data_IF_849314281281
#
_entry.id   IF_849314281281
#
_cell.length_a   1.000
_cell.length_b   1.000
_cell.length_c   1.000
_cell.angle_alpha   90.00
_cell.angle_beta   90.00
_cell.angle_gamma   90.00
#
_symmetry.space_group_name_H-M   'P 1'
#
loop_
_entity.id
_entity.type
_entity.pdbx_description
1 polymer ?
#
# COMPACT_ATOMS: atom_id res chain seq x y z
N UNK A 1 -50.01 15.50 -26.31
CA UNK A 1 -48.83 14.99 -25.12
C UNK A 1 -48.39 13.92 -26.06
N UNK A 2 -47.17 14.11 -26.12
CA UNK A 2 -45.99 12.94 -26.31
C UNK A 2 -45.14 12.74 -25.29
N UNK A 3 -45.26 11.54 -24.92
CA UNK A 3 -44.25 10.76 -23.80
C UNK A 3 -43.25 10.66 -24.74
N UNK A 4 -41.85 11.19 -24.03
CA UNK A 4 -40.72 10.89 -24.39
C UNK A 4 -40.21 9.24 -23.71
N UNK A 5 -39.95 8.59 -23.64
CA UNK A 5 -39.39 7.03 -23.17
C UNK A 5 -38.11 7.46 -23.44
N UNK A 6 -37.36 8.10 -22.30
CA UNK A 6 -35.75 8.09 -22.11
C UNK A 6 -35.50 6.51 -21.70
N UNK A 7 -35.13 5.72 -22.29
CA UNK A 7 -34.10 4.52 -22.52
C UNK A 7 -33.22 5.26 -21.99
N UNK A 8 -33.31 4.54 -20.11
CA UNK A 8 -31.63 4.08 -20.10
C UNK A 8 -31.06 3.15 -20.11
N UNK A 9 -29.82 3.37 -21.25
CA UNK A 9 -29.22 2.53 -21.57
C UNK A 9 -28.37 2.19 -20.32
N UNK A 10 -27.95 1.03 -19.96
CA UNK A 10 -27.43 0.45 -18.75
C UNK A 10 -26.09 0.57 -19.22
N UNK A 11 -25.46 1.27 -18.22
CA UNK A 11 -23.99 1.17 -18.61
C UNK A 11 -23.43 -0.22 -18.54
N UNK A 12 -23.10 -0.63 -18.94
CA UNK A 12 -22.28 -2.27 -18.88
C UNK A 12 -21.34 -1.74 -18.34
N UNK A 13 -21.45 -2.29 -17.22
CA UNK A 13 -19.67 -1.98 -16.06
C UNK A 13 -19.38 -2.88 -16.48
N UNK A 14 -17.92 -2.72 -17.73
CA UNK A 14 -16.96 -3.45 -18.14
C UNK A 14 -16.29 -4.39 -17.01
N UNK A 15 -16.54 -5.55 -17.36
CA UNK A 15 -15.72 -6.60 -16.05
C UNK A 15 -14.13 -6.21 -16.35
N UNK A 16 -13.66 -5.87 -14.92
CA UNK A 16 -12.52 -5.04 -14.47
C UNK A 16 -11.23 -5.89 -15.06
N UNK A 17 -11.73 -6.87 -15.51
CA UNK A 17 -10.80 -8.12 -16.50
C UNK A 17 -11.07 -7.93 -18.22
N UNK A 18 -11.89 -7.02 -18.31
CA UNK A 18 -11.59 -6.91 -20.07
C UNK A 18 -10.53 -5.80 -20.46
N UNK A 19 -10.03 -5.76 -19.53
CA UNK A 19 -9.16 -4.33 -19.90
C UNK A 19 -7.80 -5.57 -21.17
N UNK A 20 -7.44 -4.93 -22.42
CA UNK A 20 -6.80 -5.73 -23.14
C UNK A 20 -5.59 -6.22 -22.53
N UNK A 21 -5.49 -7.18 -21.51
CA UNK A 21 -3.57 -7.57 -21.26
C UNK A 21 -3.79 -8.41 -21.44
N UNK A 22 -2.20 -8.93 -21.32
CA UNK A 22 -1.22 -9.07 -22.08
C UNK A 22 -1.64 -10.39 -21.10
N UNK A 23 -2.27 -10.63 -20.21
CA UNK A 23 -2.16 -11.77 -18.71
C UNK A 23 -2.97 -12.76 -19.55
N UNK A 24 -3.55 -13.04 -21.20
CA UNK A 24 -4.18 -14.31 -22.08
C UNK A 24 -2.66 -15.05 -22.14
N UNK A 25 -1.67 -13.87 -22.55
CA UNK A 25 -0.01 -14.76 -23.18
C UNK A 25 0.81 -15.52 -21.42
N UNK A 26 0.05 -15.98 -20.49
CA UNK A 26 0.91 -16.03 -19.40
C UNK A 26 0.91 -17.13 -19.13
N UNK A 27 -0.15 -18.33 -20.04
CA UNK A 27 -0.06 -19.62 -20.00
C UNK A 27 -1.09 -20.23 -18.90
N UNK A 28 -1.15 -21.53 -19.12
CA UNK A 28 -2.72 -22.30 -18.27
C UNK A 28 -1.66 -23.04 -16.69
N UNK A 29 -2.25 -22.29 -15.56
CA UNK A 29 -1.97 -22.89 -14.27
C UNK A 29 -2.81 -23.39 -13.84
N UNK A 30 -3.62 -23.75 -14.49
CA UNK A 30 -4.74 -24.29 -13.36
C UNK A 30 -4.49 -25.77 -12.90
N UNK A 31 -5.15 -25.95 -11.14
CA UNK A 31 -4.34 -26.85 -9.93
C UNK A 31 -3.25 -25.92 -9.49
N UNK A 32 -2.67 -24.96 -9.81
CA UNK A 32 -1.50 -24.33 -9.37
C UNK A 32 -1.80 -23.58 -7.70
N UNK A 33 -1.56 -23.42 -6.71
CA UNK A 33 -2.09 -22.81 -5.49
C UNK A 33 -0.81 -21.62 -4.78
N UNK A 34 -1.27 -20.29 -5.46
CA UNK A 34 -0.05 -18.96 -5.06
C UNK A 34 0.05 -18.55 -3.86
N UNK A 35 0.19 -18.75 -2.54
CA UNK A 35 0.20 -18.51 -1.28
C UNK A 35 0.63 -16.78 -1.30
N UNK A 36 0.16 -16.36 -0.93
CA UNK A 36 0.63 -14.40 0.00
C UNK A 36 0.33 -14.51 0.71
N UNK A 37 1.31 -13.95 1.85
CA UNK A 37 0.99 -13.03 3.10
C UNK A 37 0.93 -11.81 3.30
N UNK A 38 0.93 -10.63 4.03
CA UNK A 38 0.63 -9.83 4.20
C UNK A 38 -0.67 -9.04 5.43
N UNK A 39 0.11 -8.16 5.93
CA UNK A 39 -0.77 -7.32 6.82
C UNK A 39 -1.90 -6.47 6.15
N UNK A 40 -2.39 -6.80 5.20
CA UNK A 40 -3.82 -6.00 4.85
C UNK A 40 -5.06 -7.07 5.66
N UNK A 41 -6.16 -6.39 5.85
CA UNK A 41 -7.41 -7.09 6.45
C UNK A 41 -8.45 -6.38 5.91
N UNK A 42 -9.31 -7.15 6.30
CA UNK A 42 -10.88 -6.32 5.83
C UNK A 42 -11.11 -5.81 4.10
N UNK A 43 -11.29 -4.48 3.87
CA UNK A 43 -11.40 -3.98 2.97
C UNK A 43 -9.86 -4.10 2.34
N UNK A 44 -9.27 -4.04 2.60
CA UNK A 44 -7.52 -4.27 1.69
C UNK A 44 -7.19 -5.23 1.04
N UNK A 45 -7.80 -6.11 1.96
CA UNK A 45 -7.46 -7.66 1.70
C UNK A 45 -8.71 -7.99 0.41
N UNK A 46 -9.82 -7.59 0.70
CA UNK A 46 -10.79 -7.87 -0.38
C UNK A 46 -10.30 -6.61 -1.60
N UNK A 47 -10.05 -5.55 -2.19
CA UNK A 47 -9.61 -5.26 -2.88
C UNK A 47 -8.04 -5.55 -3.49
N UNK A 48 -6.94 -6.47 -2.41
CA UNK A 48 -6.02 -7.62 -3.09
C UNK A 48 -6.57 -8.36 -3.79
N UNK A 49 -7.53 -9.12 -3.66
CA UNK A 49 -7.95 -10.25 -3.89
C UNK A 49 -9.31 -9.91 -5.26
N UNK A 50 -9.51 -8.84 -5.32
CA UNK A 50 -9.88 -8.79 -6.39
C UNK A 50 -8.99 -8.09 -7.24
N UNK A 51 -8.10 -7.50 -7.32
CA UNK A 51 -7.02 -6.98 -8.11
C UNK A 51 -6.55 -8.44 -8.78
N UNK A 52 -6.38 -9.14 -8.59
CA UNK A 52 -5.56 -10.97 -8.56
C UNK A 52 -6.46 -11.37 -9.24
N UNK A 53 -8.09 -11.38 -9.17
CA UNK A 53 -9.29 -11.76 -9.57
C UNK A 53 -8.64 -12.29 -11.14
N UNK A 54 -8.39 -11.25 -11.99
CA UNK A 54 -8.20 -11.16 -13.37
C UNK A 54 -7.21 -12.11 -13.69
N UNK A 55 -6.50 -12.62 -12.88
CA UNK A 55 -4.76 -13.37 -13.16
C UNK A 55 -5.29 -14.61 -13.11
N UNK A 56 -6.08 -14.83 -11.72
CA UNK A 56 -7.03 -16.26 -11.63
C UNK A 56 -7.70 -16.68 -12.45
N UNK A 57 -8.78 -15.96 -13.24
CA UNK A 57 -9.33 -15.95 -14.47
C UNK A 57 -8.48 -16.47 -15.71
N UNK A 58 -7.63 -15.85 -15.88
CA UNK A 58 -6.73 -15.77 -17.03
C UNK A 58 -6.21 -17.20 -17.22
N UNK A 59 -5.79 -17.61 -15.78
CA UNK A 59 -4.74 -18.36 -15.91
C UNK A 59 -5.01 -20.06 -15.36
N UNK A 60 -6.77 -19.90 -14.43
CA UNK A 60 -6.75 -21.10 -13.92
C UNK A 60 -5.91 -21.45 -12.49
N UNK A 61 -4.79 -20.54 -12.20
CA UNK A 61 -4.12 -20.37 -10.60
C UNK A 61 -5.13 -20.03 -9.91
N UNK A 62 -4.56 -20.46 -8.62
CA UNK A 62 -5.70 -20.30 -7.06
C UNK A 62 -4.66 -19.80 -6.26
N UNK A 63 -5.35 -18.05 -6.08
CA UNK A 63 -4.65 -16.91 -5.16
C UNK A 63 -5.51 -17.53 -3.26
N UNK A 64 -4.30 -17.86 -2.67
CA UNK A 64 -4.47 -17.97 -1.02
C UNK A 64 -3.90 -16.72 -0.34
N UNK A 65 -4.39 -15.95 -0.09
CA UNK A 65 -3.80 -14.98 1.11
C UNK A 65 -4.49 -14.89 2.21
N UNK A 66 -3.41 -14.41 2.96
CA UNK A 66 -3.34 -14.63 4.57
C UNK A 66 -3.20 -13.58 5.08
N UNK A 67 -3.68 -12.01 5.53
CA UNK A 67 -3.60 -11.24 6.33
C UNK A 67 -3.41 -11.36 7.58
N UNK A 68 -2.63 -10.26 8.18
CA UNK A 68 -2.80 -9.96 9.69
C UNK A 68 -1.97 -9.09 10.39
N UNK A 69 -2.66 -8.46 10.97
CA UNK A 69 -1.97 -7.24 11.65
C UNK A 69 -0.59 -7.54 12.23
N UNK A 70 -0.12 -8.50 12.71
CA UNK A 70 1.30 -9.56 13.19
C UNK A 70 1.98 -10.03 11.90
N UNK A 71 1.95 -10.00 10.95
CA UNK A 71 2.51 -10.22 9.72
C UNK A 71 3.76 -9.71 9.92
N UNK A 72 4.47 -9.08 10.09
CA UNK A 72 5.87 -8.76 10.64
C UNK A 72 6.86 -9.82 11.36
N UNK A 73 6.34 -10.39 12.68
CA UNK A 73 6.71 -11.08 13.46
C UNK A 73 5.99 -12.85 12.35
N UNK A 74 5.24 -12.77 12.21
CA UNK A 74 4.86 -14.11 11.31
C UNK A 74 5.98 -14.42 10.51
N UNK A 75 6.22 -13.77 9.11
CA UNK A 75 6.59 -13.50 8.53
C UNK A 75 8.23 -14.33 8.64
N UNK A 76 8.48 -13.65 9.75
CA UNK A 76 9.80 -14.20 10.12
C UNK A 76 10.22 -15.21 10.97
N UNK A 77 9.30 -15.54 11.01
CA UNK A 77 9.23 -17.00 11.94
C UNK A 77 8.78 -18.33 10.53
N UNK A 78 7.71 -17.69 9.98
CA UNK A 78 7.91 -18.93 8.59
C UNK A 78 8.84 -18.74 7.51
N UNK A 79 9.78 -18.21 7.48
CA UNK A 79 10.62 -17.67 6.67
C UNK A 79 12.16 -18.72 7.43
N UNK A 80 12.12 -18.53 8.66
CA UNK A 80 13.29 -19.27 9.49
C UNK A 80 12.77 -20.90 9.51
N UNK A 81 11.68 -21.01 9.63
CA UNK A 81 11.29 -22.11 9.81
C UNK A 81 11.05 -22.95 8.52
N UNK A 82 11.12 -22.44 7.47
CA UNK A 82 11.03 -23.21 5.68
C UNK A 82 9.81 -22.95 5.45
N UNK A 83 8.49 -22.32 5.99
CA UNK A 83 7.34 -22.54 5.65
C UNK A 83 7.17 -21.12 4.94
N UNK A 84 7.93 -20.36 4.47
CA UNK A 84 7.74 -19.17 3.90
C UNK A 84 6.21 -19.51 2.65
N UNK A 85 5.38 -17.79 2.62
CA UNK A 85 4.93 -17.50 0.92
C UNK A 85 5.42 -17.93 0.00
N UNK A 86 4.64 -18.26 -1.12
CA UNK A 86 5.39 -17.36 -2.36
C UNK A 86 5.52 -15.95 -2.49
N UNK A 87 4.63 -15.45 -2.01
CA UNK A 87 4.85 -13.64 -1.91
C UNK A 87 4.59 -13.84 -0.28
N UNK A 88 5.17 -12.51 -0.04
CA UNK A 88 5.62 -11.54 0.89
C UNK A 88 5.32 -10.12 0.96
N UNK A 89 4.01 -9.96 1.05
CA UNK A 89 3.55 -8.09 0.85
C UNK A 89 4.07 -7.43 2.20
N UNK A 90 5.19 -6.99 2.19
CA UNK A 90 5.63 -6.34 3.28
C UNK A 90 5.86 -5.05 3.65
N UNK A 91 5.01 -4.47 4.78
CA UNK A 91 4.74 -2.67 4.87
C UNK A 91 5.50 -1.70 5.01
N UNK A 92 7.00 -2.77 5.29
CA UNK A 92 8.39 -1.77 5.69
C UNK A 92 9.42 -2.29 4.40
N UNK A 93 10.21 -1.07 3.88
CA UNK A 93 11.35 -1.69 3.23
C UNK A 93 12.20 -2.10 3.95
N UNK A 94 12.82 -1.61 5.15
CA UNK A 94 13.22 -2.07 6.11
C UNK A 94 14.07 -4.14 6.58
N UNK A 95 12.26 -4.39 6.73
CA UNK A 95 11.89 -5.93 7.17
C UNK A 95 12.32 -6.74 5.95
N UNK A 96 11.99 -6.29 4.60
CA UNK A 96 12.28 -6.84 3.22
C UNK A 96 13.55 -6.86 3.15
N UNK A 97 14.43 -5.80 3.40
CA UNK A 97 16.14 -5.71 3.69
C UNK A 97 16.86 -6.53 4.24
N UNK A 98 16.31 -7.33 5.67
CA UNK A 98 16.46 -7.73 6.69
C UNK A 98 16.76 -9.85 6.04
N UNK A 99 15.74 -9.22 5.86
CA UNK A 99 14.87 -10.93 4.86
C UNK A 99 15.48 -11.55 3.55
N UNK A 100 16.18 -9.96 2.57
CA UNK A 100 17.32 -10.23 1.66
C UNK A 100 18.24 -10.86 1.89
N UNK A 101 19.10 -9.72 3.10
CA UNK A 101 20.43 -10.13 3.45
C UNK A 101 20.17 -11.55 4.55
N UNK A 102 19.32 -12.26 4.68
CA UNK A 102 19.53 -13.44 5.68
C UNK A 102 19.09 -14.59 4.39
N UNK A 103 19.27 -14.41 3.28
CA UNK A 103 18.78 -15.11 2.22
C UNK A 103 17.53 -15.93 2.22
N UNK A 104 16.58 -14.84 2.75
CA UNK A 104 15.27 -15.40 2.33
C UNK A 104 13.99 -15.19 1.23
N UNK A 105 14.49 -14.27 0.78
CA UNK A 105 14.04 -13.43 -0.39
C UNK A 105 14.37 -14.07 -1.80
N UNK A 106 13.79 -14.26 -2.80
CA UNK A 106 14.45 -14.54 -4.17
C UNK A 106 14.11 -13.02 -5.13
N UNK A 107 15.52 -12.62 -5.92
CA UNK A 107 15.33 -11.67 -6.48
C UNK A 107 14.80 -11.76 -7.82
N UNK A 108 14.12 -10.58 -8.23
CA UNK A 108 12.79 -10.47 -9.13
C UNK A 108 13.35 -10.37 -10.45
N UNK A 109 14.28 -10.75 -10.49
CA UNK A 109 15.13 -9.88 -11.67
C UNK A 109 15.20 -8.41 -12.70
N UNK A 110 15.84 -8.37 -13.57
CA UNK A 110 15.75 -7.22 -14.25
C UNK A 110 15.23 -6.66 -15.05
N UNK A 111 14.23 -7.73 -15.69
CA UNK A 111 12.98 -7.55 -16.24
C UNK A 111 12.35 -6.66 -15.79
N UNK A 112 11.82 -7.03 -14.81
CA UNK A 112 10.80 -6.24 -14.02
C UNK A 112 10.88 -5.20 -12.78
N UNK A 113 12.53 -5.12 -12.59
CA UNK A 113 13.14 -3.92 -12.49
C UNK A 113 12.59 -3.08 -13.46
N UNK A 114 13.14 -3.35 -15.09
CA UNK A 114 13.40 -2.23 -16.09
C UNK A 114 11.87 -1.66 -16.27
N UNK A 115 10.98 -2.32 -16.26
CA UNK A 115 9.41 -2.35 -16.49
C UNK A 115 8.63 -1.38 -15.61
N UNK A 116 9.49 -1.57 -13.78
CA UNK A 116 8.76 -0.58 -13.23
C UNK A 116 9.58 0.91 -13.30
N UNK A 117 10.40 0.29 -13.60
CA UNK A 117 11.31 2.36 -14.09
C UNK A 117 10.66 2.66 -15.27
N UNK A 118 10.05 1.99 -15.89
CA UNK A 118 9.55 2.27 -17.53
C UNK A 118 7.73 3.05 -17.03
N UNK A 119 7.41 2.45 -16.20
CA UNK A 119 6.42 2.54 -15.96
C UNK A 119 5.28 3.71 -15.00
N UNK A 120 6.33 3.45 -13.76
CA UNK A 120 6.39 4.36 -12.44
C UNK A 120 6.68 5.62 -12.49
N UNK A 121 5.68 6.69 -12.38
CA UNK A 121 6.68 8.27 -12.51
C UNK A 121 7.36 8.67 -11.71
N UNK A 122 8.00 7.96 -10.68
CA UNK A 122 9.68 7.95 -9.95
C UNK A 122 10.20 7.27 -10.61
N UNK A 123 9.95 5.86 -11.37
CA UNK A 123 11.15 5.51 -12.23
C UNK A 123 11.99 4.41 -11.16
N UNK A 124 13.23 4.98 -11.64
CA UNK A 124 14.32 4.42 -10.78
C UNK A 124 14.06 4.56 -9.23
N UNK A 125 13.70 5.94 -8.73
CA UNK A 125 13.65 5.47 -7.10
C UNK A 125 12.47 4.47 -6.38
N UNK A 126 11.83 4.02 -6.92
CA UNK A 126 10.97 2.70 -7.00
C UNK A 126 12.34 1.31 -6.77
N UNK A 127 12.79 1.27 -7.88
CA UNK A 127 13.89 0.10 -8.16
C UNK A 127 14.61 0.18 -7.14
N UNK A 128 14.89 1.38 -6.88
CA UNK A 128 16.15 1.58 -5.84
C UNK A 128 15.97 1.40 -4.30
N UNK A 129 13.85 1.78 -4.06
CA UNK A 129 14.09 1.45 -3.06
C UNK A 129 13.23 -0.26 -2.91
N UNK A 130 13.23 -0.83 -4.17
CA UNK A 130 13.28 -2.28 -3.93
C UNK A 130 14.53 -3.49 -4.28
N UNK A 131 15.71 -2.46 -3.68
CA UNK A 131 16.78 -2.90 -4.18
C UNK A 131 17.35 -3.55 -2.80
N UNK A 132 18.10 -4.65 -2.37
CA UNK A 132 18.22 -4.84 -1.36
C UNK A 132 20.03 -5.44 -1.75
N UNK A 133 20.73 -5.65 -0.34
CA UNK A 133 21.94 -6.46 -0.59
C UNK A 133 21.78 -7.66 0.36
N UNK A 134 22.26 -8.59 -0.51
CA UNK A 134 21.74 -10.44 -0.19
C UNK A 134 23.21 -10.60 0.98
N UNK A 135 23.11 -11.49 1.48
CA UNK A 135 24.33 -12.17 2.26
C UNK A 135 25.67 -11.77 2.54
N UNK A 136 26.11 -11.61 1.16
CA UNK A 136 27.32 -11.66 0.33
C UNK A 136 27.99 -10.32 0.15
N UNK A 137 26.54 -8.84 0.08
CA UNK A 137 26.62 -7.68 -0.13
C UNK A 137 26.63 -7.31 -1.76
N UNK A 138 25.53 -8.39 -2.04
CA UNK A 138 25.51 -8.38 -4.06
C UNK A 138 24.08 -7.53 -3.50
N UNK A 139 23.73 -6.50 -4.30
CA UNK A 139 22.80 -6.07 -4.54
C UNK A 139 21.97 -6.40 -5.62
N UNK A 140 20.24 -6.98 -5.12
CA UNK A 140 19.28 -7.22 -6.48
C UNK A 140 18.42 -6.76 -6.45
N UNK A 141 16.90 -6.41 -7.35
CA UNK A 141 15.82 -6.03 -6.62
C UNK A 141 15.29 -7.14 -6.50
N UNK A 142 14.40 -6.79 -5.56
CA UNK A 142 13.77 -7.67 -4.18
C UNK A 142 12.32 -7.45 -4.57
N UNK A 143 12.24 -6.06 -4.02
CA UNK A 143 10.90 -5.79 -4.04
C UNK A 143 10.12 -4.82 -4.69
N UNK A 144 9.06 -5.20 -5.27
CA UNK A 144 7.98 -4.47 -6.23
C UNK A 144 7.13 -3.63 -5.28
N UNK A 145 7.37 -2.61 -5.39
CA UNK A 145 6.08 -1.40 -5.18
C UNK A 145 4.44 -1.18 -5.77
N UNK A 146 3.74 -2.92 -5.60
CA UNK A 146 2.41 -2.73 -5.92
C UNK A 146 1.48 -1.41 -5.32
N UNK A 147 1.33 -1.33 -4.33
CA UNK A 147 0.64 -0.14 -3.66
C UNK A 147 1.25 1.16 -3.01
N UNK A 148 0.59 2.05 -3.27
CA UNK A 148 1.61 3.28 -2.74
C UNK A 148 0.44 3.93 -1.56
N UNK A 149 0.81 4.31 -0.71
CA UNK A 149 -0.78 5.54 0.09
C UNK A 149 0.59 6.51 0.44
N UNK A 150 -0.73 7.35 0.62
CA UNK A 150 -0.47 8.73 0.54
C UNK A 150 -0.68 8.84 2.51
N UNK A 151 0.48 9.32 2.86
CA UNK A 151 0.78 9.46 4.07
C UNK A 151 0.51 10.79 4.74
N UNK A 152 0.45 10.96 6.46
CA UNK A 152 0.90 12.02 6.76
C UNK A 152 -0.38 13.47 6.84
N UNK A 153 -1.48 12.98 6.14
CA UNK A 153 -2.80 13.82 5.37
C UNK A 153 -3.26 13.89 7.32
N UNK A 154 -3.68 15.40 6.74
CA UNK A 154 -4.60 16.01 7.92
C UNK A 154 -6.06 15.64 7.55
N UNK A 155 -7.40 15.14 8.33
CA UNK A 155 -8.07 14.77 7.85
C UNK A 155 -9.03 15.75 8.59
N UNK A 156 -10.14 16.08 8.09
CA UNK A 156 -11.22 17.12 9.29
C UNK A 156 -12.63 16.62 8.23
N UNK A 157 -13.64 16.76 9.73
CA UNK A 157 -14.80 16.89 9.27
C UNK A 157 -15.59 18.05 8.89
N UNK A 158 -15.77 18.42 7.58
CA UNK A 158 -16.45 20.06 6.52
C UNK A 158 -17.75 20.16 7.71
N UNK A 159 -18.60 19.23 8.09
CA UNK A 159 -19.66 20.21 8.82
C UNK A 159 -19.26 20.42 9.93
N UNK A 160 -18.14 19.84 10.99
CA UNK A 160 -17.92 20.42 12.41
C UNK A 160 -16.84 21.81 12.00
N UNK A 161 -16.43 21.47 10.77
CA UNK A 161 -15.49 23.22 10.68
C UNK A 161 -17.00 24.13 10.26
N UNK A 162 -18.00 23.92 9.72
CA UNK A 162 -18.86 24.93 9.28
C UNK A 162 -19.65 25.35 10.53
N UNK A 163 -19.93 24.30 11.29
CA UNK A 163 -20.71 24.38 12.33
C UNK A 163 -20.04 25.44 13.68
N UNK A 164 -18.88 25.12 13.53
CA UNK A 164 -17.82 25.76 14.50
C UNK A 164 -17.22 27.06 14.16
N UNK A 165 -17.39 27.38 12.80
CA UNK A 165 -16.68 28.41 12.09
C UNK A 165 -15.45 28.65 11.77
N UNK A 166 -14.94 27.49 11.75
CA UNK A 166 -13.18 26.72 11.44
C UNK A 166 -12.99 27.38 10.35
N UNK A 167 -12.02 27.84 9.79
CA UNK A 167 -11.32 27.96 8.83
C UNK A 167 -10.43 26.94 8.42
N UNK A 168 -10.18 26.74 7.40
CA UNK A 168 -9.08 25.18 6.93
C UNK A 168 -7.55 25.90 6.86
N UNK A 169 -6.80 25.46 7.42
CA UNK A 169 -5.68 26.10 7.01
C UNK A 169 -4.65 25.45 6.27
N UNK A 170 -3.95 26.79 5.64
CA UNK A 170 -2.85 26.44 4.52
C UNK A 170 -1.48 26.56 5.02
N UNK A 171 -1.25 26.71 6.54
CA UNK A 171 0.35 26.99 6.72
C UNK A 171 0.11 25.96 8.41
N UNK A 172 1.20 25.46 8.93
CA UNK A 172 1.91 25.47 9.94
C UNK A 172 1.10 26.13 11.03
N UNK A 173 1.54 27.72 10.86
CA UNK A 173 1.35 28.34 11.81
C UNK A 173 -0.28 28.39 12.05
N UNK A 174 -1.38 28.68 10.36
CA UNK A 174 -2.52 28.78 10.89
C UNK A 174 -2.91 27.62 11.51
N UNK A 175 -2.64 26.04 11.09
CA UNK A 175 -2.65 24.99 11.87
C UNK A 175 -2.54 25.10 13.34
N UNK A 176 -1.62 25.58 14.29
CA UNK A 176 -1.14 25.64 15.30
C UNK A 176 -2.39 26.59 16.13
N UNK A 177 -2.34 27.80 15.21
CA UNK A 177 -3.56 29.00 16.19
C UNK A 177 -5.01 28.13 15.95
N UNK A 178 -5.49 27.78 14.79
CA UNK A 178 -6.75 26.84 14.93
C UNK A 178 -6.58 25.61 15.87
N UNK A 179 -5.42 24.95 16.28
CA UNK A 179 -5.54 23.80 17.03
C UNK A 179 -6.03 24.85 18.72
N UNK A 180 -5.12 25.93 18.77
CA UNK A 180 -5.50 26.81 20.25
C UNK A 180 -6.90 27.41 20.29
N UNK A 181 -7.24 28.05 19.25
CA UNK A 181 -9.16 28.25 18.88
C UNK A 181 -9.67 26.76 19.37
N UNK A 182 -9.81 26.15 18.79
CA UNK A 182 -10.55 24.54 19.23
C UNK A 182 -10.24 24.10 20.55
N UNK A 183 -9.10 24.49 21.22
CA UNK A 183 -8.64 24.07 22.71
C UNK A 183 -9.62 25.80 23.42
N UNK A 184 -9.54 26.58 22.87
CA UNK A 184 -10.14 27.52 23.57
C UNK A 184 -11.63 28.03 23.63
N UNK A 185 -12.09 27.15 22.79
CA UNK A 185 -13.57 26.54 22.54
C UNK A 185 -13.85 24.92 23.14
N UNK A 186 -13.20 24.52 23.79
CA UNK A 186 -13.38 23.19 24.72
C UNK A 186 -13.25 22.16 24.01
N UNK A 187 -12.86 22.29 22.85
CA UNK A 187 -13.11 21.01 21.69
C UNK A 187 -11.54 20.18 22.03
N UNK A 188 -11.59 19.26 21.47
CA UNK A 188 -10.16 18.28 21.12
C UNK A 188 -9.37 18.39 19.54
N UNK A 189 -8.84 19.30 19.24
CA UNK A 189 -7.90 19.65 18.33
C UNK A 189 -7.68 18.56 17.50
N UNK A 190 -7.18 17.17 18.21
CA UNK A 190 -6.19 16.15 17.59
C UNK A 190 -7.06 14.88 17.61
N UNK A 191 -7.22 14.01 17.39
CA UNK A 191 -6.93 12.21 17.36
C UNK A 191 -6.41 11.20 16.34
N UNK A 192 -5.52 11.20 16.87
CA UNK A 192 -4.59 9.80 16.08
C UNK A 192 -4.54 8.51 16.57
N UNK A 193 -5.29 7.48 16.01
CA UNK A 193 -4.73 5.89 16.39
C UNK A 193 -3.10 5.81 16.33
N UNK A 194 -2.57 5.29 17.67
CA UNK A 194 -1.02 4.71 17.76
C UNK A 194 -1.03 3.23 17.54
N UNK A 195 -2.50 2.80 18.47
CA UNK A 195 -1.60 1.14 18.53
C UNK A 195 -2.13 0.91 17.48
N UNK A 196 -1.22 -0.37 16.83
CA UNK A 196 -1.40 -1.28 16.01
C UNK A 196 -0.58 -2.64 16.39
N UNK A 197 -0.54 -3.25 17.51
CA UNK A 197 0.38 -4.21 18.00
C UNK A 197 1.70 -4.16 17.99
N UNK A 198 2.69 -5.20 17.16
CA UNK A 198 3.92 -5.37 16.99
C UNK A 198 4.12 -3.34 16.01
N UNK A 199 3.39 -2.74 15.57
CA UNK A 199 3.77 -1.73 14.68
C UNK A 199 3.04 -0.34 15.09
N UNK A 200 3.46 -0.57 17.01
CA UNK A 200 2.08 0.32 17.61
C UNK A 200 2.99 1.79 17.37
N UNK A 201 2.86 2.81 17.16
CA UNK A 201 3.26 4.22 17.05
C UNK A 201 3.92 4.50 15.65
N UNK A 202 3.52 3.96 14.53
CA UNK A 202 3.96 4.06 13.08
C UNK A 202 3.28 5.29 12.41
N UNK A 203 2.25 5.83 12.92
CA UNK A 203 1.52 6.60 12.24
C UNK A 203 2.27 7.82 12.97
N UNK A 204 2.55 8.05 14.11
CA UNK A 204 3.42 9.66 14.56
C UNK A 204 5.00 8.99 13.69
N UNK A 205 5.45 8.53 13.82
CA UNK A 205 7.02 7.97 12.84
C UNK A 205 6.61 8.86 11.55
N UNK A 206 5.47 8.45 10.45
CA UNK A 206 4.87 9.35 9.39
C UNK A 206 5.22 10.37 9.37
N UNK A 207 4.30 11.03 10.47
CA UNK A 207 4.51 12.60 10.75
C UNK A 207 5.40 13.06 10.89
N UNK A 208 6.34 12.70 11.89
CA UNK A 208 7.80 13.12 12.04
C UNK A 208 8.49 13.11 10.96
N UNK A 209 8.12 12.04 9.83
CA UNK A 209 8.95 11.69 8.98
C UNK A 209 8.84 12.99 7.75
N UNK A 210 7.46 13.33 7.30
CA UNK A 210 6.92 14.49 6.73
C UNK A 210 7.19 15.92 7.20
N UNK A 211 7.38 15.91 8.51
CA UNK A 211 8.03 17.35 9.25
C UNK A 211 9.27 17.64 8.94
N UNK A 212 10.30 16.47 8.49
CA UNK A 212 12.23 16.46 8.97
C UNK A 212 11.94 17.11 7.22
N UNK A 213 11.20 16.02 6.78
CA UNK A 213 11.24 16.41 4.81
C UNK A 213 10.67 17.62 4.68
N UNK A 214 9.94 18.56 5.00
CA UNK A 214 9.67 19.52 5.23
C UNK A 214 9.99 20.91 5.81
N UNK A 215 11.24 20.63 6.80
CA UNK A 215 12.13 21.82 7.78
C UNK A 215 13.39 21.65 7.35
N UNK A 216 13.83 20.30 6.90
CA UNK A 216 15.31 20.13 6.31
C UNK A 216 15.66 19.54 5.20
N UNK A 217 16.94 19.68 4.56
CA UNK A 217 17.04 18.71 3.56
C UNK A 217 17.45 16.76 3.17
N UNK A 218 17.40 16.22 2.41
CA UNK A 218 17.60 15.23 2.65
C UNK A 218 19.01 14.53 2.97
N UNK A 219 20.14 15.96 2.99
CA UNK A 219 21.59 15.62 3.16
C UNK A 219 22.28 15.48 5.05
#
# INVERSE_FOLDING_TARGET
VAALSMSFAGMAQADACDTPSKLGDLGNFAGEVITIAGSMEGKDEEMLLNTVSCFEKATGAVVQYSGSRDFAALVVADLRSNNAPNIAIFPQPGLAADMAKEGHLVPLGDELASWMSDNYGAGSSWVDLGTYADANGKEDFYGFAFKMDLKSLVWYSPEQFEDNGYEIPSTMEELIALSDQMVADGNTPWCIGVESGNATGWTATDWMEDLMLRTTSPE
#
